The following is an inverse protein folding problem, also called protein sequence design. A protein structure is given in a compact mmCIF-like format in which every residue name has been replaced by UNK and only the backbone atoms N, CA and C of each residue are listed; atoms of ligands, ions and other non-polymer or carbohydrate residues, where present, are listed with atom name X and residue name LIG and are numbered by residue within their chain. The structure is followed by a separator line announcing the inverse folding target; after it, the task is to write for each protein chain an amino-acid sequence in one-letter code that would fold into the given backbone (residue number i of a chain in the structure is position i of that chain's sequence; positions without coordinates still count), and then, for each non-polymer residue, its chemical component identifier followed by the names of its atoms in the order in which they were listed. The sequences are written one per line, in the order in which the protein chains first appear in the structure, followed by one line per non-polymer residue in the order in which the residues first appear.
data_IF_760049349972
#
_entry.id   IF_760049349972
#
_cell.length_a   1.000
_cell.length_b   1.000
_cell.length_c   1.000
_cell.angle_alpha   90.00
_cell.angle_beta   90.00
_cell.angle_gamma   90.00
#
_symmetry.space_group_name_H-M   'P 1'
#
loop_
_entity.id
_entity.type
_entity.pdbx_description
1 polymer ?
#
# COMPACT_ATOMS: atom_id res chain seq x y z
N UNK A 1 -17.63 -8.18 -35.73
CA UNK A 1 -16.75 -8.71 -35.90
C UNK A 1 -15.91 -8.23 -34.27
N UNK A 2 -16.32 -10.00 -33.46
CA UNK A 2 -15.43 -10.00 -32.35
C UNK A 2 -14.30 -9.72 -32.26
N UNK A 3 -13.77 -8.80 -31.50
CA UNK A 3 -11.87 -8.94 -30.99
C UNK A 3 -11.74 -10.43 -31.18
N UNK A 4 -10.51 -11.33 -31.64
CA UNK A 4 -9.96 -12.06 -31.26
C UNK A 4 -10.04 -12.64 -29.68
N UNK A 5 -10.55 -13.27 -29.40
CA UNK A 5 -10.30 -13.69 -27.87
C UNK A 5 -8.47 -13.62 -27.88
N UNK A 6 -8.61 -13.30 -26.55
CA UNK A 6 -7.00 -12.91 -26.79
C UNK A 6 -6.70 -14.19 -25.59
N UNK A 7 -5.41 -14.77 -26.25
CA UNK A 7 -5.00 -16.14 -25.69
C UNK A 7 -4.40 -16.42 -23.85
N UNK A 8 -4.79 -16.84 -22.89
CA UNK A 8 -4.26 -16.88 -21.68
C UNK A 8 -2.93 -17.25 -22.03
N UNK A 9 -1.94 -16.61 -21.19
CA UNK A 9 -0.40 -17.40 -21.03
C UNK A 9 -0.40 -18.28 -19.39
N UNK A 10 -0.99 -17.50 -18.34
CA UNK A 10 -0.87 -17.67 -17.43
C UNK A 10 -2.13 -17.02 -16.64
N UNK A 11 -2.39 -17.93 -14.84
CA UNK A 11 -3.29 -17.65 -14.04
C UNK A 11 -2.62 -17.57 -12.86
N UNK A 12 -2.47 -17.17 -12.22
CA UNK A 12 -1.86 -16.65 -10.63
C UNK A 12 -2.51 -16.62 -9.79
N UNK A 13 -2.96 -18.00 -8.96
CA UNK A 13 -3.83 -18.75 -8.25
C UNK A 13 -5.18 -17.60 -7.94
N UNK A 14 -5.82 -17.24 -8.88
CA UNK A 14 -6.80 -16.59 -9.23
C UNK A 14 -6.51 -15.12 -8.78
N UNK A 15 -5.76 -15.12 -8.48
CA UNK A 15 -5.63 -13.13 -8.42
C UNK A 15 -5.19 -12.26 -9.73
N UNK A 16 -5.20 -13.00 -10.91
CA UNK A 16 -4.46 -12.52 -11.88
C UNK A 16 -4.65 -13.53 -12.91
N UNK A 17 -4.54 -13.09 -14.13
CA UNK A 17 -4.85 -13.85 -15.37
C UNK A 17 -3.77 -12.63 -16.24
N UNK A 18 -3.07 -13.39 -17.27
CA UNK A 18 -1.72 -12.87 -17.89
C UNK A 18 -2.21 -13.11 -19.34
N UNK A 19 -2.41 -12.37 -20.63
CA UNK A 19 -3.17 -12.52 -21.98
C UNK A 19 -1.18 -12.50 -22.81
N UNK A 20 -1.14 -13.36 -24.01
CA UNK A 20 -0.55 -12.95 -25.10
C UNK A 20 0.11 -11.83 -25.70
N UNK A 21 -0.59 -11.02 -25.52
CA UNK A 21 -0.58 -9.23 -25.50
C UNK A 21 -0.14 -8.70 -24.55
N UNK A 22 0.00 -9.18 -23.28
CA UNK A 22 0.54 -9.06 -22.07
C UNK A 22 -0.27 -8.05 -21.31
N UNK A 23 -1.73 -7.68 -21.41
CA UNK A 23 -2.64 -7.35 -20.86
C UNK A 23 -2.79 -7.86 -19.84
N UNK A 24 -3.11 -7.64 -18.42
CA UNK A 24 -3.59 -8.16 -17.00
C UNK A 24 -5.35 -8.32 -16.87
N UNK A 25 -5.67 -9.27 -16.70
CA UNK A 25 -7.01 -8.83 -16.03
C UNK A 25 -6.83 -9.48 -14.00
N UNK A 26 -7.01 -8.40 -13.28
CA UNK A 26 -7.11 -8.61 -12.05
C UNK A 26 -8.48 -9.24 -11.57
N UNK A 27 -9.56 -9.43 -12.02
CA UNK A 27 -10.77 -10.33 -11.72
C UNK A 27 -10.36 -11.29 -10.59
N UNK A 28 -10.87 -11.43 -9.16
CA UNK A 28 -10.70 -12.34 -9.08
C UNK A 28 -11.25 -13.59 -9.67
N UNK A 29 -11.06 -14.86 -9.48
CA UNK A 29 -11.45 -15.92 -10.04
C UNK A 29 -11.61 -17.56 -9.23
N UNK A 30 -11.12 -17.32 -8.02
CA UNK A 30 -10.63 -18.46 -7.07
C UNK A 30 -12.04 -18.53 -6.65
N UNK A 31 -12.21 -18.99 -5.30
CA UNK A 31 -13.22 -19.66 -4.44
C UNK A 31 -13.84 -18.31 -4.53
N UNK A 32 -15.24 -18.34 -4.45
CA UNK A 32 -16.38 -17.11 -4.18
C UNK A 32 -16.52 -16.49 -2.83
N UNK A 33 -15.78 -17.33 -1.93
CA UNK A 33 -16.32 -17.23 -0.73
C UNK A 33 -15.02 -16.14 0.11
N UNK A 34 -14.22 -15.83 -1.04
CA UNK A 34 -13.07 -15.19 -0.57
C UNK A 34 -13.20 -14.01 -1.42
N UNK A 35 -13.61 -13.61 -2.52
CA UNK A 35 -13.59 -12.56 -3.68
C UNK A 35 -14.10 -11.53 -2.55
N UNK A 36 -14.77 -11.40 -1.69
CA UNK A 36 -14.84 -10.01 -0.44
C UNK A 36 -13.92 -9.30 -0.66
N UNK A 37 -13.03 -9.72 -0.30
CA UNK A 37 -11.43 -9.35 0.12
C UNK A 37 -10.94 -8.31 -1.28
N UNK A 38 -10.98 -8.64 -1.94
CA UNK A 38 -10.99 -7.81 -3.52
C UNK A 38 -11.91 -6.79 -3.89
N UNK A 39 -12.89 -6.33 -3.43
CA UNK A 39 -13.63 -5.81 -3.73
C UNK A 39 -13.40 -3.97 -3.01
N UNK A 40 -13.35 -3.09 -3.96
CA UNK A 40 -13.10 -2.16 -3.76
C UNK A 40 -14.28 -1.14 -2.44
N UNK A 41 -13.31 -0.43 -1.50
CA UNK A 41 -14.69 0.25 -0.30
C UNK A 41 -14.15 1.67 -0.74
N UNK A 42 -15.49 2.07 -0.93
CA UNK A 42 -15.48 3.76 -1.48
C UNK A 42 -15.17 4.58 -0.32
N UNK A 43 -14.80 5.47 -0.44
CA UNK A 43 -13.69 6.23 0.91
C UNK A 43 -15.81 6.99 1.28
N UNK A 44 -15.36 7.21 2.68
CA UNK A 44 -16.42 7.66 3.00
C UNK A 44 -15.70 8.43 4.61
N UNK A 45 -16.64 9.94 4.29
CA UNK A 45 -15.93 10.95 4.73
C UNK A 45 -16.79 11.01 6.38
N UNK A 46 -18.01 10.11 6.74
CA UNK A 46 -18.00 10.05 7.93
C UNK A 46 -17.30 9.28 8.77
N UNK A 47 -17.17 9.05 9.91
CA UNK A 47 -16.64 8.09 11.18
C UNK A 47 -17.64 6.73 10.65
N UNK A 48 -16.71 5.97 10.55
CA UNK A 48 -17.67 4.69 10.61
C UNK A 48 -16.58 3.87 11.57
N UNK A 49 -16.90 3.37 12.31
CA UNK A 49 -15.97 2.77 13.75
C UNK A 49 -15.29 3.58 13.52
N UNK A 50 -14.97 5.11 14.03
CA UNK A 50 -13.95 5.78 14.95
C UNK A 50 -13.46 6.18 13.51
N UNK A 51 -13.66 5.99 12.34
CA UNK A 51 -12.36 6.14 11.28
C UNK A 51 -13.19 6.50 9.85
N UNK A 52 -12.56 7.66 9.26
CA UNK A 52 -13.34 8.81 8.21
C UNK A 52 -11.81 8.22 7.38
N UNK A 53 -12.51 7.84 6.12
CA UNK A 53 -11.57 7.25 4.77
C UNK A 53 -11.74 8.87 3.85
N UNK A 54 -10.40 9.03 3.09
CA UNK A 54 -10.61 9.65 1.76
C UNK A 54 -9.47 9.35 0.65
N UNK A 55 -10.33 9.63 -0.74
CA UNK A 55 -9.01 9.64 -1.91
C UNK A 55 -8.54 10.44 -2.43
N UNK A 56 -7.19 10.85 -2.55
CA UNK A 56 -6.71 12.46 -2.87
C UNK A 56 -5.96 11.75 -4.23
N UNK A 57 -5.97 12.66 -4.83
CA UNK A 57 -4.50 12.67 -6.15
C UNK A 57 -4.11 14.01 -5.80
N UNK A 58 -2.30 13.88 -5.61
CA UNK A 58 -1.70 14.90 -5.93
C UNK A 58 -1.82 15.88 -7.29
N UNK A 59 -1.01 16.97 -7.06
CA UNK A 59 -0.68 17.71 -8.59
C UNK A 59 0.02 16.65 -9.47
N UNK A 60 1.01 15.94 -9.33
CA UNK A 60 1.96 15.23 -10.06
C UNK A 60 0.83 13.95 -10.01
N UNK A 61 -0.13 13.78 -9.63
CA UNK A 61 -1.31 12.31 -10.27
C UNK A 61 -0.60 11.21 -9.34
N UNK A 62 -0.10 10.98 -8.18
CA UNK A 62 -0.24 10.19 -7.15
C UNK A 62 -1.54 10.01 -6.23
N UNK A 63 -1.68 8.90 -6.40
CA UNK A 63 -3.01 8.61 -5.42
C UNK A 63 -2.96 7.98 -4.15
N UNK A 64 -3.78 8.39 -3.38
CA UNK A 64 -3.35 8.03 -2.01
C UNK A 64 -4.92 7.70 -1.12
N UNK A 65 -4.97 6.96 -0.63
CA UNK A 65 -6.43 6.88 0.55
C UNK A 65 -5.49 7.08 1.72
N UNK A 66 -6.23 8.11 2.32
CA UNK A 66 -6.20 8.65 3.70
C UNK A 66 -6.87 7.78 4.85
N UNK A 67 -6.54 7.09 5.92
CA UNK A 67 -7.29 7.01 6.96
C UNK A 67 -7.13 7.62 8.48
N UNK A 68 -8.57 8.37 8.47
CA UNK A 68 -8.35 10.03 9.72
C UNK A 68 -8.77 8.84 10.73
N UNK A 69 -8.40 8.77 12.05
CA UNK A 69 -9.22 8.58 13.41
C UNK A 69 -10.00 9.52 13.47
N UNK A 70 -11.00 9.53 14.48
CA UNK A 70 -12.01 10.20 14.75
C UNK A 70 -10.82 10.67 16.40
N UNK A 71 -10.90 11.90 15.90
CA UNK A 71 -9.99 12.85 17.32
C UNK A 71 -11.10 13.39 18.40
N UNK A 72 -10.74 12.94 20.05
CA UNK A 72 -11.90 13.57 20.91
C UNK A 72 -11.55 14.90 20.36
N UNK A 73 -13.29 15.99 21.05
CA UNK A 73 -12.92 16.96 21.59
C UNK A 73 -12.17 17.25 22.80
N UNK A 74 -10.98 18.19 22.59
CA UNK A 74 -9.76 18.22 23.43
C UNK A 74 -8.41 17.59 23.47
N UNK A 75 -8.09 16.82 22.23
CA UNK A 75 -7.29 16.17 22.22
C UNK A 75 -6.36 17.17 20.85
N UNK A 76 -5.55 17.90 21.62
CA UNK A 76 -4.68 19.10 20.52
C UNK A 76 -3.44 17.80 20.64
N UNK A 77 -3.35 16.84 20.85
CA UNK A 77 -2.05 16.37 20.22
C UNK A 77 -1.75 16.02 18.66
N UNK A 78 -1.18 16.18 18.04
CA UNK A 78 -0.76 16.03 16.70
C UNK A 78 -0.42 14.59 16.68
N UNK A 79 -1.21 13.74 15.64
CA UNK A 79 -1.20 12.30 15.78
C UNK A 79 -0.02 11.86 14.58
N UNK A 80 0.45 10.76 15.27
CA UNK A 80 1.53 10.05 14.05
C UNK A 80 0.78 9.38 13.18
N UNK A 81 1.80 9.72 11.73
CA UNK A 81 1.51 9.40 10.27
C UNK A 81 2.16 7.44 10.12
N UNK A 82 1.20 6.49 9.56
CA UNK A 82 2.24 5.57 9.07
C UNK A 82 1.98 5.64 7.73
N UNK A 83 2.37 6.01 7.09
CA UNK A 83 2.61 5.52 5.52
C UNK A 83 2.90 4.05 5.29
N UNK A 84 1.78 3.28 4.39
CA UNK A 84 1.53 1.97 4.47
C UNK A 84 1.64 1.81 3.43
N UNK A 85 2.58 0.65 2.77
CA UNK A 85 2.38 -0.09 1.62
C UNK A 85 2.07 -1.51 1.48
N UNK A 86 0.80 -1.43 0.72
CA UNK A 86 -0.14 -3.08 0.49
C UNK A 86 1.37 -4.13 -0.02
N UNK A 87 0.78 -5.47 0.28
CA UNK A 87 1.50 -6.57 -0.51
C UNK A 87 0.88 -7.01 -1.56
N UNK A 88 0.83 -7.76 -2.63
CA UNK A 88 0.35 -8.25 -3.95
C UNK A 88 1.16 -8.73 -4.50
N UNK A 89 2.73 -8.91 -4.66
CA UNK A 89 3.82 -9.43 -4.96
C UNK A 89 3.73 -8.51 -6.42
N UNK A 90 3.92 -6.97 -5.94
CA UNK A 90 3.89 -5.88 -6.89
C UNK A 90 3.25 -5.94 -8.20
N UNK A 91 2.24 -6.76 -8.54
CA UNK A 91 1.22 -7.43 -9.28
C UNK A 91 -0.12 -7.20 -9.24
N UNK A 92 -0.85 -7.43 -7.90
CA UNK A 92 -2.27 -7.47 -7.36
C UNK A 92 -2.10 -6.53 -5.90
N UNK A 93 -3.83 -6.33 -5.87
CA UNK A 93 -4.17 -5.85 -4.64
C UNK A 93 -3.72 -3.91 -5.09
N UNK A 94 -4.64 -3.49 -4.24
CA UNK A 94 -4.74 -1.66 -3.97
C UNK A 94 -4.84 -0.78 -3.05
N UNK A 95 -4.59 0.21 -2.35
CA UNK A 95 -5.07 0.43 -1.08
C UNK A 95 -6.70 0.63 -0.92
N UNK A 96 -7.43 0.72 -1.83
CA UNK A 96 -9.54 0.64 -0.91
C UNK A 96 -9.94 -0.82 -1.32
N UNK A 97 -8.86 -2.01 -1.55
CA UNK A 97 -9.70 -3.41 -1.32
C UNK A 97 -10.05 -3.94 0.00
N UNK A 98 -10.96 -4.39 0.26
CA UNK A 98 -11.54 -4.71 1.56
C UNK A 98 -10.34 -5.41 2.60
N UNK A 99 -9.75 -5.94 2.01
CA UNK A 99 -8.59 -6.92 3.05
C UNK A 99 -7.84 -5.79 3.51
N UNK A 100 -7.41 -4.61 2.99
CA UNK A 100 -6.16 -3.40 3.68
C UNK A 100 -7.53 -2.86 4.36
N UNK A 101 -8.39 -2.14 4.08
CA UNK A 101 -9.31 -1.59 4.03
C UNK A 101 -10.15 -1.50 6.13
N UNK A 102 -9.97 -2.74 6.10
CA UNK A 102 -10.40 -3.80 7.69
C UNK A 102 -8.98 -3.36 8.59
N UNK A 103 -8.23 -3.83 8.24
CA UNK A 103 -6.86 -3.66 8.22
C UNK A 103 -6.08 -2.12 9.02
N UNK A 104 -6.32 -1.34 7.76
CA UNK A 104 -5.85 0.31 7.75
C UNK A 104 -6.84 0.67 9.09
N UNK A 105 -8.39 0.73 9.25
CA UNK A 105 -9.26 1.02 9.71
C UNK A 105 -9.11 0.69 11.30
N UNK A 106 -8.85 -0.20 11.51
CA UNK A 106 -7.91 -0.82 12.88
C UNK A 106 -7.36 -0.24 13.16
N UNK A 107 -5.74 -0.48 12.60
CA UNK A 107 -4.81 0.19 12.44
C UNK A 107 -4.96 1.96 13.20
N UNK A 108 -5.63 2.64 12.49
CA UNK A 108 -5.46 4.11 12.64
C UNK A 108 -6.51 3.81 13.99
N UNK A 109 -7.26 3.44 14.28
CA UNK A 109 -8.12 3.69 15.60
C UNK A 109 -7.04 3.23 16.59
N UNK A 110 -6.87 1.88 16.89
CA UNK A 110 -5.58 1.14 17.58
C UNK A 110 -4.68 1.85 17.59
N UNK A 111 -4.07 2.51 16.82
CA UNK A 111 -3.09 3.35 17.43
C UNK A 111 -2.71 4.86 17.37
N UNK A 112 -4.17 5.21 17.53
CA UNK A 112 -4.61 6.30 17.24
C UNK A 112 -3.35 7.23 15.89
N UNK A 113 -3.51 6.83 15.32
CA UNK A 113 -2.74 7.56 13.98
C UNK A 113 -3.23 7.66 12.43
N UNK A 114 -2.92 8.42 11.74
CA UNK A 114 -3.27 8.88 10.68
C UNK A 114 -2.61 7.46 9.69
N UNK A 115 -3.43 7.05 8.59
CA UNK A 115 -2.93 6.14 7.74
C UNK A 115 -2.33 6.46 6.50
N UNK A 116 -1.31 6.79 5.88
CA UNK A 116 -1.67 7.52 4.04
C UNK A 116 -0.98 5.89 3.44
N UNK A 117 -2.05 5.43 2.52
CA UNK A 117 -1.40 3.99 1.53
C UNK A 117 -1.33 4.80 0.59
N UNK A 118 -0.35 4.80 -0.30
CA UNK A 118 -0.41 4.95 -1.30
C UNK A 118 -1.03 3.95 -2.99
N UNK A 119 -1.61 4.08 -3.70
CA UNK A 119 -2.34 3.47 -4.93
C UNK A 119 -0.44 2.94 -5.46
N UNK A 120 -0.32 1.86 -5.40
CA UNK A 120 1.30 1.45 -6.13
C UNK A 120 0.86 0.96 -7.53
N UNK A 121 1.46 1.91 -8.66
CA UNK A 121 1.81 1.62 -9.89
C UNK A 121 2.46 -0.19 -9.91
N UNK A 122 1.35 -1.02 -10.47
CA UNK A 122 1.83 -2.51 -10.73
C UNK A 122 2.24 -2.96 -11.69
N UNK A 123 3.08 -4.21 -11.63
CA UNK A 123 3.44 -4.87 -12.86
C UNK A 123 2.32 -5.69 -13.27
N UNK A 124 2.82 -6.28 -14.60
CA UNK A 124 3.58 -5.87 -15.73
C UNK A 124 3.97 -4.57 -16.50
N UNK A 125 2.57 -3.69 -16.19
CA UNK A 125 1.98 -2.77 -16.90
C UNK A 125 3.54 -1.38 -16.65
N UNK A 126 3.44 -1.63 -15.16
CA UNK A 126 4.73 -0.76 -14.80
C UNK A 126 5.22 -1.44 -13.79
N UNK A 127 6.72 -2.11 -14.28
CA UNK A 127 7.89 -2.65 -13.54
C UNK A 127 8.52 -2.20 -12.30
N UNK A 128 8.98 -3.28 -11.49
CA UNK A 128 10.22 -2.12 -10.60
C UNK A 128 11.03 -1.65 -11.34
N UNK A 129 11.16 -0.43 -10.80
CA UNK A 129 10.91 0.35 -9.45
C UNK A 129 9.73 1.12 -9.30
N UNK A 130 8.83 1.17 -10.58
CA UNK A 130 7.90 1.81 -10.03
C UNK A 130 6.98 2.02 -8.78
N UNK A 131 6.59 0.94 -8.24
CA UNK A 131 6.10 0.98 -6.82
C UNK A 131 6.71 1.40 -6.03
N UNK A 132 8.33 1.46 -5.75
CA UNK A 132 9.12 2.21 -5.15
C UNK A 132 9.23 3.68 -5.00
N UNK A 133 9.36 3.80 -6.15
CA UNK A 133 8.80 5.77 -6.17
C UNK A 133 7.76 6.30 -6.18
N UNK A 134 6.39 5.31 -6.45
CA UNK A 134 5.21 6.05 -5.64
C UNK A 134 5.20 6.43 -4.36
N UNK A 135 6.30 4.71 -3.52
CA UNK A 135 6.00 5.07 -2.30
C UNK A 135 7.16 5.65 -1.71
N UNK A 136 8.07 6.26 -2.73
CA UNK A 136 8.77 7.55 -2.01
C UNK A 136 8.26 8.48 -2.30
N UNK A 137 7.40 8.60 -3.31
CA UNK A 137 6.90 10.21 -3.54
C UNK A 137 5.65 10.11 -2.67
N UNK A 138 4.92 9.42 -2.15
CA UNK A 138 3.90 9.77 -0.73
C UNK A 138 4.70 10.01 0.10
N UNK A 139 6.38 9.15 0.32
CA UNK A 139 7.06 9.81 1.91
C UNK A 139 7.36 11.57 1.52
N UNK A 140 7.60 12.41 0.27
CA UNK A 140 8.05 13.31 -0.47
C UNK A 140 6.86 14.10 -0.29
N UNK A 141 5.43 13.47 -0.61
CA UNK A 141 4.13 14.43 -0.94
C UNK A 141 3.92 14.74 1.18
N UNK A 142 4.85 13.91 1.71
CA UNK A 142 4.06 14.42 3.58
C UNK A 142 5.20 15.24 3.84
N UNK A 143 6.11 15.23 3.08
CA UNK A 143 7.19 16.22 3.52
C UNK A 143 6.74 17.53 3.63
N UNK A 144 5.78 17.75 2.05
CA UNK A 144 5.75 18.72 1.55
C UNK A 144 4.87 19.48 2.10
N UNK A 145 3.27 18.80 2.36
CA UNK A 145 2.95 19.67 3.42
C UNK A 145 3.78 20.08 5.03
N UNK A 146 4.40 18.98 5.50
CA UNK A 146 5.31 19.48 6.55
C UNK A 146 5.82 21.01 6.33
N UNK A 147 6.61 20.98 5.17
CA UNK A 147 6.95 22.36 4.58
C UNK A 147 6.04 23.35 4.68
N UNK A 148 4.74 23.35 4.18
CA UNK A 148 3.18 24.46 4.18
C UNK A 148 3.83 24.46 2.30
N UNK A 149 4.45 23.68 1.47
CA UNK A 149 4.41 23.37 -0.17
C UNK A 149 3.16 22.65 -0.56
N UNK A 150 2.73 22.04 0.04
CA UNK A 150 1.34 21.20 -0.33
C UNK A 150 0.13 21.28 0.99
N UNK A 151 -0.69 21.67 0.15
CA UNK A 151 -2.03 21.52 0.57
C UNK A 151 -2.88 20.57 1.03
N UNK A 152 -2.92 20.16 2.39
CA UNK A 152 -3.72 19.37 2.98
C UNK A 152 -4.08 19.97 4.57
N UNK A 153 -5.42 20.43 4.55
CA UNK A 153 -5.40 21.08 5.98
C UNK A 153 -5.34 20.42 7.24
N UNK A 154 -6.20 19.37 7.10
CA UNK A 154 -6.34 18.66 8.15
C UNK A 154 -5.10 17.78 8.59
N UNK A 155 -4.32 17.37 7.68
CA UNK A 155 -3.07 16.49 8.01
C UNK A 155 -2.04 17.70 8.52
N UNK A 156 -1.94 18.78 8.22
CA UNK A 156 -1.13 20.10 8.55
C UNK A 156 -1.74 20.40 9.87
N UNK A 157 -2.63 20.35 10.28
CA UNK A 157 -2.97 20.62 11.54
C UNK A 157 -3.05 19.75 12.47
N UNK A 158 -3.06 18.81 11.99
CA UNK A 158 -3.52 17.40 13.39
C UNK A 158 -2.41 16.16 13.00
N UNK A 159 -1.89 16.28 12.06
CA UNK A 159 -0.37 15.04 11.89
C UNK A 159 0.79 15.45 12.17
N UNK A 160 1.57 14.88 13.08
CA UNK A 160 2.72 14.86 13.03
C UNK A 160 3.91 14.40 12.60
N UNK A 161 4.25 15.06 11.74
CA UNK A 161 5.49 14.93 10.60
C UNK A 161 6.53 14.52 11.17
N UNK A 162 7.27 14.67 12.43
CA UNK A 162 8.31 14.17 13.27
C UNK A 162 8.07 12.56 13.80
N UNK A 163 6.98 12.25 13.50
CA UNK A 163 6.42 10.86 14.21
C UNK A 163 5.86 10.02 12.76
N UNK A 164 6.63 9.67 11.82
CA UNK A 164 6.05 9.08 10.88
C UNK A 164 7.14 7.66 10.56
N UNK A 165 6.06 7.11 10.44
CA UNK A 165 6.29 5.47 10.30
C UNK A 165 6.22 4.78 9.24
N UNK A 166 7.34 3.85 8.75
CA UNK A 166 6.60 3.08 7.05
C UNK A 166 6.25 1.99 7.61
N UNK A 167 5.09 1.50 7.23
CA UNK A 167 4.65 -0.16 7.02
C UNK A 167 4.31 -0.77 5.87
N UNK A 168 4.53 -2.17 6.06
CA UNK A 168 3.97 -2.93 4.44
C UNK A 168 3.67 -4.27 5.02
N UNK A 169 3.40 -4.88 4.20
CA UNK A 169 3.19 -6.42 3.77
C UNK A 169 3.90 -7.28 2.98
N UNK A 170 4.26 -8.23 2.96
CA UNK A 170 4.96 -9.01 1.55
C UNK A 170 5.74 -7.67 0.66
N UNK A 171 5.05 -7.79 -0.27
CA UNK A 171 5.73 -6.95 -1.60
C UNK A 171 6.01 -5.75 -1.19
N UNK A 172 4.90 -4.88 -0.12
CA UNK A 172 5.03 -3.99 0.54
C UNK A 172 5.97 -3.61 1.78
N UNK A 173 6.08 -4.79 2.36
CA UNK A 173 7.44 -4.94 3.06
C UNK A 173 8.74 -4.27 2.68
N UNK A 174 8.78 -4.72 1.13
CA UNK A 174 9.99 -4.43 0.32
C UNK A 174 9.80 -2.81 -0.33
N UNK A 175 8.91 -2.48 -0.23
CA UNK A 175 8.59 -0.92 -0.59
C UNK A 175 9.45 -0.23 0.40
N UNK A 176 8.83 -0.35 2.01
CA UNK A 176 9.54 -0.38 3.06
C UNK A 176 10.44 0.08 2.89
N UNK A 177 11.74 -0.92 2.84
CA UNK A 177 12.93 -1.37 2.62
C UNK A 177 13.51 -0.30 2.12
N UNK A 178 12.95 -0.33 0.31
CA UNK A 178 13.64 0.89 -0.53
C UNK A 178 13.08 2.02 -0.04
N UNK A 179 12.33 2.98 0.88
CA UNK A 179 11.48 3.94 0.69
C UNK A 179 12.53 4.42 2.07
N UNK A 180 13.04 3.10 3.35
CA UNK A 180 13.47 3.61 4.44
C UNK A 180 15.17 4.20 3.53
N UNK A 181 15.48 3.41 3.02
CA UNK A 181 16.95 3.40 2.35
C UNK A 181 17.16 4.77 1.82
N UNK A 182 16.24 5.35 1.03
CA UNK A 182 16.45 6.26 0.40
C UNK A 182 16.33 7.37 1.14
N UNK A 183 15.33 7.36 2.18
CA UNK A 183 14.90 8.42 3.19
C UNK A 183 16.50 8.64 3.89
N UNK A 184 17.46 7.62 4.01
CA UNK A 184 18.53 8.12 4.68
C UNK A 184 19.51 8.73 4.33
N UNK A 185 19.37 9.10 2.83
CA UNK A 185 20.32 9.82 2.30
C UNK A 185 19.77 11.05 1.46
N UNK A 186 18.40 10.92 1.95
CA UNK A 186 17.41 12.31 1.43
C UNK A 186 17.34 13.20 2.76
N UNK A 187 17.50 14.75 2.31
CA UNK A 187 17.00 15.89 3.54
C UNK A 187 15.63 15.22 3.55
N UNK A 188 15.00 15.05 4.44
CA UNK A 188 13.45 14.63 4.46
C UNK A 188 13.08 16.02 5.72
N UNK A 189 13.75 17.28 6.28
CA UNK A 189 13.32 18.00 7.25
C UNK A 189 12.15 18.76 6.49
N UNK A 190 10.87 19.16 7.52
CA UNK A 190 11.13 18.91 8.76
C UNK A 190 10.21 17.42 9.31
N UNK A 191 10.28 16.70 7.91
CA UNK A 191 9.33 15.12 8.31
C UNK A 191 10.76 14.61 8.98
N UNK A 192 10.41 13.90 9.81
CA UNK A 192 11.26 12.42 10.69
C UNK A 192 10.66 11.05 10.34
N UNK A 193 11.49 10.18 9.57
CA UNK A 193 10.51 8.70 9.82
C UNK A 193 11.56 8.15 11.29
N UNK A 194 10.44 7.83 11.78
CA UNK A 194 10.68 7.02 13.49
C UNK A 194 11.03 6.20 13.37
N UNK A 195 10.17 5.19 12.58
CA UNK A 195 10.52 3.60 12.30
C UNK A 195 10.06 2.94 11.02
N UNK A 196 11.01 1.90 10.91
CA UNK A 196 10.05 0.90 10.01
C UNK A 196 9.77 -0.30 10.24
N UNK A 197 8.53 -0.82 9.78
CA UNK A 197 7.69 -2.20 10.44
C UNK A 197 7.80 -3.20 8.80
N UNK A 198 8.56 -3.36 8.12
CA UNK A 198 8.43 -4.84 7.16
C UNK A 198 7.61 -6.10 7.89
N UNK A 199 6.33 -6.52 7.34
CA UNK A 199 5.56 -7.50 7.82
C UNK A 199 5.82 -8.31 6.74
N UNK A 200 6.67 -9.75 6.98
CA UNK A 200 6.88 -11.03 5.91
C UNK A 200 7.63 -9.81 4.66
N UNK A 201 8.82 -9.69 5.08
CA UNK A 201 8.69 -8.80 3.46
C UNK A 201 9.29 -9.56 2.30
N UNK A 202 8.77 -9.30 1.12
CA UNK A 202 8.71 -10.06 -0.18
C UNK A 202 10.42 -10.02 -0.28
N UNK A 203 11.28 -11.45 -0.27
CA UNK A 203 12.85 -10.88 -0.91
C UNK A 203 12.77 -12.33 -1.54
N UNK A 204 13.31 -12.10 -2.45
CA UNK A 204 13.70 -13.14 -3.61
C UNK A 204 15.36 -13.08 -3.51
N UNK A 205 15.58 -14.67 -3.85
CA UNK A 205 17.38 -14.76 -4.38
C UNK A 205 17.17 -15.63 -5.60
N UNK A 206 18.62 -15.72 -6.06
CA UNK A 206 18.78 -16.39 -7.23
C UNK A 206 19.01 -17.68 -6.92
N UNK A 207 19.00 -18.33 -5.75
CA UNK A 207 19.30 -19.94 -5.27
C UNK A 207 18.14 -19.91 -4.12
N UNK A 208 17.63 -20.56 -4.32
CA UNK A 208 16.58 -21.01 -3.14
C UNK A 208 17.15 -21.14 -1.65
N UNK A 209 16.84 -20.43 -0.59
CA UNK A 209 16.75 -20.47 0.48
C UNK A 209 16.29 -22.05 1.26
N UNK A 210 16.88 -22.68 2.36
CA UNK A 210 16.11 -23.47 3.06
C UNK A 210 15.20 -22.87 3.48
N UNK A 211 14.33 -22.63 3.52
CA UNK A 211 12.67 -21.94 3.49
C UNK A 211 11.64 -22.93 2.35
N UNK A 212 12.30 -22.21 1.43
CA UNK A 212 12.02 -22.50 0.26
C UNK A 212 12.20 -24.10 -0.04
N UNK A 213 12.86 -24.46 0.27
CA UNK A 213 13.17 -25.89 -0.03
C UNK A 213 12.44 -27.00 1.02
N UNK A 214 12.16 -26.67 2.03
CA UNK A 214 11.90 -27.90 3.26
C UNK A 214 10.03 -27.46 4.07
N UNK A 215 10.14 -26.70 4.02
CA UNK A 215 8.38 -25.87 3.76
C UNK A 215 7.56 -26.16 2.87
N UNK A 216 6.28 -26.72 2.84
CA UNK A 216 5.13 -27.32 2.22
C UNK A 216 4.52 -25.98 1.74
N UNK A 217 4.35 -25.32 0.27
CA UNK A 217 3.56 -24.54 -0.01
C UNK A 217 2.39 -24.03 0.44
N UNK A 218 1.85 -23.57 0.94
CA UNK A 218 0.32 -22.79 1.22
C UNK A 218 -0.33 -21.79 0.40
N UNK A 219 -1.44 -21.79 0.33
CA UNK A 219 -2.90 -20.84 -0.56
C UNK A 219 -1.68 -19.65 -0.59
N UNK A 220 -1.02 -18.58 0.48
CA UNK A 220 -0.49 -18.12 0.22
C UNK A 220 1.06 -17.55 -0.16
N UNK A 221 1.81 -18.86 0.01
CA UNK A 221 2.99 -19.16 -0.29
C UNK A 221 3.71 -20.32 -1.24
N UNK A 222 3.54 -20.11 -2.74
CA UNK A 222 3.68 -20.95 -3.51
C UNK A 222 5.26 -20.56 -3.74
N UNK A 223 5.86 -21.51 -4.41
CA UNK A 223 7.00 -21.45 -5.10
C UNK A 223 6.58 -20.74 -6.89
N UNK A 224 5.58 -20.61 -7.04
CA UNK A 224 4.93 -19.89 -8.30
C UNK A 224 5.01 -18.42 -8.68
N UNK A 225 4.54 -17.84 -6.83
CA UNK A 225 4.18 -16.68 -6.53
C UNK A 225 5.95 -15.89 -5.94
N UNK A 226 6.60 -16.66 -6.06
CA UNK A 226 8.03 -16.43 -5.49
C UNK A 226 9.12 -15.84 -6.66
#
# INVERSE_FOLDING_TARGET
KMAPENKIVDQVSGWLTLYEDGSVDRSWTGPPEVKFMTDHVPPHNHFIDEVATEDITTSDGLKLRIYTPEKQENDDEKLPIILHFHGGGFCISEADWYMYYVIYARLARAAKAVVVSPYLRRAPEHRLPAACDDGFAALLWLQSIAKGESNHPWLHDHADFSRVFLIGDSSGGNVVHQVAARAGDTPLNPLKVAGAIPIHPGFCRAERSKSELEKPETPFLTLDMA
#
